data_IF_019611623594
#
_entry.id   IF_019611623594
#
_cell.length_a   1.000
_cell.length_b   1.000
_cell.length_c   1.000
_cell.angle_alpha   90.00
_cell.angle_beta   90.00
_cell.angle_gamma   90.00
#
_symmetry.space_group_name_H-M   'P 1'
#
loop_
_entity.id
_entity.type
_entity.pdbx_description
1 polymer ?
#
# COMPACT_ATOMS: atom_id res chain seq x y z
N UNK A 1 2.33 3.34 18.30
CA UNK A 1 3.21 2.19 18.72
C UNK A 1 1.97 0.48 17.92
N UNK A 2 2.77 0.28 17.91
CA UNK A 2 2.18 -0.73 16.85
C UNK A 2 2.99 -2.31 17.26
N UNK A 3 1.81 -3.62 17.97
CA UNK A 3 2.50 -4.49 18.48
C UNK A 3 2.65 -5.30 17.18
N UNK A 4 3.59 -6.66 17.40
CA UNK A 4 3.73 -7.33 16.05
C UNK A 4 3.93 -8.68 17.05
N UNK A 5 3.84 -9.93 16.47
CA UNK A 5 4.04 -11.16 17.20
C UNK A 5 6.10 -11.14 17.38
N UNK A 6 6.33 -11.24 18.48
CA UNK A 6 7.58 -11.61 19.02
C UNK A 6 8.23 -13.43 18.91
N UNK A 7 9.35 -13.35 18.58
CA UNK A 7 10.09 -14.71 18.68
C UNK A 7 9.99 -15.80 19.97
N UNK A 8 9.46 -14.76 21.06
CA UNK A 8 9.28 -14.71 22.55
C UNK A 8 7.89 -15.57 22.84
N UNK A 9 6.83 -15.57 22.01
CA UNK A 9 5.52 -15.82 21.94
C UNK A 9 5.34 -14.66 22.59
N UNK A 10 5.65 -13.66 23.53
CA UNK A 10 5.28 -11.95 23.78
C UNK A 10 5.09 -10.85 22.48
N UNK A 11 4.09 -10.38 22.75
CA UNK A 11 4.26 -9.29 21.58
C UNK A 11 5.54 -8.34 22.02
N UNK A 12 5.97 -7.98 20.95
CA UNK A 12 7.02 -6.54 21.08
C UNK A 12 6.16 -5.34 20.70
N UNK A 13 6.31 -4.13 21.01
CA UNK A 13 5.93 -2.84 20.49
C UNK A 13 7.13 -2.23 19.64
N UNK A 14 6.51 -1.70 18.73
CA UNK A 14 7.37 -0.72 17.54
C UNK A 14 6.96 0.28 18.12
N UNK A 15 7.72 1.04 17.99
CA UNK A 15 7.67 2.63 18.39
C UNK A 15 8.47 3.37 16.82
N UNK A 16 7.36 4.08 16.07
CA UNK A 16 6.97 4.64 14.82
C UNK A 16 7.03 5.97 15.39
N UNK A 17 8.52 6.92 15.39
CA UNK A 17 8.86 7.96 15.35
C UNK A 17 8.01 8.86 14.75
N UNK A 18 7.71 9.94 14.94
CA UNK A 18 7.08 11.09 14.09
C UNK A 18 7.98 11.23 12.87
N UNK A 19 9.02 11.61 13.12
CA UNK A 19 10.24 12.03 12.29
C UNK A 19 10.31 10.49 11.07
N UNK A 20 10.41 9.66 11.39
CA UNK A 20 10.46 8.42 10.36
C UNK A 20 9.23 8.01 9.44
N UNK A 21 8.25 8.54 10.45
CA UNK A 21 6.84 8.14 9.76
C UNK A 21 6.65 9.43 8.64
N UNK A 22 6.59 10.74 9.03
CA UNK A 22 6.59 11.94 7.80
C UNK A 22 7.49 11.43 6.72
N UNK A 23 8.67 11.47 6.89
CA UNK A 23 9.53 10.59 5.50
C UNK A 23 8.26 9.44 4.98
N UNK A 24 8.31 8.19 5.83
CA UNK A 24 7.21 7.74 4.18
C UNK A 24 5.93 8.50 4.10
N UNK A 25 5.28 9.03 4.78
CA UNK A 25 4.17 9.53 4.20
C UNK A 25 4.21 10.62 3.03
N UNK A 26 5.34 11.38 3.04
CA UNK A 26 5.63 12.37 2.14
C UNK A 26 6.34 11.71 0.99
N UNK A 27 7.04 10.27 0.66
CA UNK A 27 6.94 9.70 -0.07
C UNK A 27 6.05 9.12 -0.52
N UNK A 28 4.94 8.68 -0.06
CA UNK A 28 3.83 8.04 -0.20
C UNK A 28 3.09 9.07 -1.09
N UNK A 29 3.04 10.17 -0.34
CA UNK A 29 2.05 11.42 -1.35
C UNK A 29 2.41 11.66 -2.32
N UNK A 30 4.14 11.75 -2.68
CA UNK A 30 4.43 12.38 -3.60
C UNK A 30 4.59 11.05 -4.49
N UNK A 31 5.03 10.10 -4.37
CA UNK A 31 5.13 8.40 -5.02
C UNK A 31 3.68 8.28 -6.07
N UNK A 32 2.81 8.02 -4.68
CA UNK A 32 1.73 8.09 -5.43
C UNK A 32 0.73 8.84 -5.84
N UNK A 33 1.02 10.25 -6.07
CA UNK A 33 0.87 11.63 -6.45
C UNK A 33 -0.51 11.75 -5.75
N UNK A 34 -0.83 11.64 -4.56
CA UNK A 34 -1.83 11.85 -3.66
C UNK A 34 -2.20 13.02 -3.71
N UNK A 35 -3.12 13.49 -3.65
CA UNK A 35 -3.75 14.98 -3.77
C UNK A 35 -4.87 15.41 -3.40
N UNK A 36 -6.12 16.19 -3.61
CA UNK A 36 -7.39 16.83 -3.01
C UNK A 36 -8.38 15.56 -3.94
N UNK A 37 -8.22 15.32 -4.85
CA UNK A 37 -8.74 14.31 -5.71
C UNK A 37 -8.78 13.12 -5.66
N UNK A 38 -7.84 12.64 -4.46
CA UNK A 38 -7.77 10.71 -4.59
C UNK A 38 -8.46 10.92 -3.71
N UNK A 39 -8.78 9.77 -3.37
CA UNK A 39 -10.04 9.00 -2.84
C UNK A 39 -8.83 7.63 -2.00
N UNK A 40 -8.59 7.81 -1.26
CA UNK A 40 -8.18 6.52 -0.28
C UNK A 40 -8.76 5.63 0.44
N UNK A 41 -8.71 3.97 -0.63
CA UNK A 41 -9.07 3.02 0.24
C UNK A 41 -8.55 2.87 1.53
N UNK A 42 -9.09 2.87 2.76
CA UNK A 42 -8.89 3.05 3.98
C UNK A 42 -9.03 1.17 4.49
N UNK A 43 -8.61 0.53 4.09
CA UNK A 43 -8.70 -0.83 4.21
C UNK A 43 -7.81 -1.88 5.32
N UNK A 44 -6.44 -1.33 5.63
CA UNK A 44 -5.50 -1.81 6.75
C UNK A 44 -6.09 -1.86 7.97
N UNK A 45 -6.19 -2.47 8.98
CA UNK A 45 -6.64 -2.50 9.98
C UNK A 45 -5.81 -1.65 11.08
N UNK A 46 -6.63 -0.72 11.92
CA UNK A 46 -5.95 -0.23 12.99
C UNK A 46 -4.53 -0.99 13.68
N UNK A 47 -4.52 -1.80 13.78
CA UNK A 47 -3.28 -2.33 14.19
C UNK A 47 -2.18 -2.32 13.43
N UNK A 48 -1.87 -2.36 11.99
CA UNK A 48 -1.20 -2.31 11.23
C UNK A 48 -1.07 -1.04 10.55
N UNK A 49 0.46 -1.25 10.76
CA UNK A 49 1.25 0.14 10.74
C UNK A 49 0.83 0.80 8.96
N UNK A 50 0.51 -0.18 7.40
CA UNK A 50 0.11 0.36 6.48
C UNK A 50 -1.67 1.31 6.64
N UNK A 51 -2.17 1.30 7.94
CA UNK A 51 -3.13 2.02 8.31
C UNK A 51 -2.75 3.52 8.51
N UNK A 52 -1.31 3.31 8.93
CA UNK A 52 -1.03 5.47 8.74
C UNK A 52 -0.55 5.78 7.49
N UNK A 53 -0.14 4.88 6.78
CA UNK A 53 -0.09 5.18 5.44
C UNK A 53 -1.51 5.80 4.80
N UNK A 54 -2.25 5.11 4.93
CA UNK A 54 -3.54 5.11 3.85
C UNK A 54 -4.33 6.45 4.63
N UNK A 55 -4.18 6.69 5.86
CA UNK A 55 -4.83 7.62 6.64
C UNK A 55 -4.37 9.12 6.40
N UNK A 56 -2.88 8.97 6.90
CA UNK A 56 -1.58 10.24 7.09
C UNK A 56 -1.57 10.82 5.68
N UNK A 57 -1.24 9.97 4.68
CA UNK A 57 -0.61 10.54 3.81
C UNK A 57 -1.75 11.12 2.50
N UNK A 58 -3.15 10.40 2.79
CA UNK A 58 -3.94 11.18 2.44
C UNK A 58 -4.49 12.55 2.84
N UNK A 59 -4.60 12.71 4.09
CA UNK A 59 -5.08 13.79 5.07
C UNK A 59 -4.10 15.03 4.98
N UNK A 60 -2.69 14.96 5.15
CA UNK A 60 -1.70 15.74 5.01
C UNK A 60 -1.78 16.01 3.24
N UNK A 61 -2.24 15.49 2.23
CA UNK A 61 -2.22 16.02 0.77
C UNK A 61 -3.38 16.75 0.40
N UNK A 62 -4.37 16.85 1.26
CA UNK A 62 -5.81 17.10 1.01
C UNK A 62 -7.36 16.41 0.54
N UNK A 63 -6.56 14.83 0.21
CA UNK A 63 -7.49 13.78 -0.38
C UNK A 63 -8.61 13.37 1.01
N UNK A 64 -9.24 12.00 0.36
CA UNK A 64 -10.47 12.10 0.96
C UNK A 64 -9.93 10.45 1.82
N UNK A 65 -9.90 10.25 2.86
CA UNK A 65 -9.87 8.48 3.36
C UNK A 65 -11.72 8.37 2.97
N UNK A 66 -11.78 7.05 2.54
CA UNK A 66 -12.68 6.05 2.03
C UNK A 66 -12.78 4.82 3.13
N UNK A 67 -13.52 5.06 4.09
CA UNK A 67 -13.45 3.77 5.09
C UNK A 67 -14.13 2.78 4.79
N UNK A 68 -13.13 1.29 4.72
CA UNK A 68 -13.61 0.32 4.19
C UNK A 68 -14.41 -0.77 5.38
N UNK A 69 -15.51 -1.37 5.49
CA UNK A 69 -15.67 -2.30 6.81
C UNK A 69 -15.03 -3.70 6.80
N UNK A 70 -14.69 -4.56 7.73
CA UNK A 70 -14.28 -5.64 7.53
C UNK A 70 -14.97 -6.60 6.61
N UNK A 71 -16.72 -6.15 6.56
CA UNK A 71 -17.45 -6.84 5.78
C UNK A 71 -17.37 -6.81 4.73
N UNK A 72 -17.23 -5.32 4.30
CA UNK A 72 -16.90 -5.04 2.86
C UNK A 72 -15.72 -5.74 2.43
N UNK A 73 -14.37 -5.40 2.55
CA UNK A 73 -13.53 -6.76 2.60
C UNK A 73 -13.43 -7.98 2.06
N UNK A 74 -14.27 -8.44 3.16
CA UNK A 74 -14.57 -9.63 2.83
C UNK A 74 -15.56 -10.25 1.48
N UNK A 75 -16.04 -9.37 1.25
CA UNK A 75 -16.99 -9.43 -0.06
C UNK A 75 -16.63 -9.00 -1.35
N UNK A 76 -15.88 -9.16 -2.05
CA UNK A 76 -15.56 -8.54 -3.44
C UNK A 76 -16.79 -7.84 -4.30
N UNK A 77 -17.60 -8.38 -3.75
CA UNK A 77 -19.40 -7.30 -4.70
C UNK A 77 -19.27 -5.50 -3.87
N UNK A 78 -19.50 -6.63 -2.18
CA UNK A 78 -19.67 -5.29 -1.20
C UNK A 78 -18.08 -3.99 -1.95
N UNK A 79 -16.87 -4.88 -1.79
CA UNK A 79 -15.47 -4.29 -2.12
C UNK A 79 -15.85 -3.32 -3.41
N UNK A 80 -15.92 -4.18 -4.24
CA UNK A 80 -15.97 -3.56 -5.33
C UNK A 80 -17.34 -2.13 -5.68
N UNK A 81 -18.40 -2.45 -5.15
CA UNK A 81 -19.15 -1.19 -5.00
C UNK A 81 -19.23 -0.18 -4.17
N UNK A 82 -18.49 -0.53 -2.96
CA UNK A 82 -17.37 0.73 -2.14
C UNK A 82 -16.89 1.10 -3.14
N UNK A 83 -15.75 1.24 -3.61
CA UNK A 83 -15.09 1.69 -4.91
C UNK A 83 -15.61 2.45 -5.76
N UNK A 84 -16.96 1.64 -6.15
CA UNK A 84 -17.77 2.50 -7.60
C UNK A 84 -18.40 3.62 -6.90
N UNK A 85 -19.26 3.41 -5.54
CA UNK A 85 -20.13 4.61 -4.84
C UNK A 85 -19.07 5.88 -5.02
N UNK A 86 -17.74 5.62 -4.17
CA UNK A 86 -16.96 6.40 -3.62
C UNK A 86 -16.08 7.07 -4.66
N UNK A 87 -15.68 6.29 -6.05
CA UNK A 87 -15.05 6.23 -6.73
C UNK A 87 -13.19 6.66 -6.44
N UNK A 88 -13.15 5.29 -5.77
CA UNK A 88 -12.03 5.45 -4.80
C UNK A 88 -10.77 5.18 -5.72
N UNK A 89 -9.77 5.79 -5.94
CA UNK A 89 -8.85 6.28 -6.74
C UNK A 89 -7.47 5.76 -6.21
N UNK A 90 -7.00 5.17 -5.23
CA UNK A 90 -5.70 4.31 -4.80
C UNK A 90 -6.00 3.56 -3.68
N UNK A 91 -5.47 2.61 -3.39
CA UNK A 91 -5.51 1.45 -2.56
C UNK A 91 -3.90 1.06 -2.38
N UNK A 92 -3.64 0.77 -0.48
CA UNK A 92 -2.35 0.13 0.12
C UNK A 92 -2.81 -0.65 0.33
N UNK A 93 -2.08 -2.14 0.05
CA UNK A 93 -2.55 -3.46 1.03
C UNK A 93 -1.69 -4.43 0.49
N UNK A 94 -2.02 -5.77 1.11
CA UNK A 94 -1.78 -6.92 0.66
C UNK A 94 -2.06 -7.01 -0.32
N UNK A 95 -1.35 -8.01 -1.86
CA UNK A 95 -2.29 -8.36 -2.71
C UNK A 95 -3.26 -9.30 -2.25
N UNK A 96 -3.55 -10.13 -1.40
CA UNK A 96 -4.52 -10.53 -1.32
C UNK A 96 -5.96 -9.72 -1.04
N UNK A 97 -6.00 -8.74 -0.84
CA UNK A 97 -7.02 -7.30 -1.00
C UNK A 97 -7.29 -6.97 -2.42
N UNK A 98 -6.34 -7.12 -3.11
CA UNK A 98 -6.70 -6.32 -4.66
C UNK A 98 -6.72 -7.95 -5.44
N UNK A 99 -6.32 -8.98 -5.10
CA UNK A 99 -6.53 -9.69 -6.03
C UNK A 99 -8.05 -10.52 -6.84
N UNK A 100 -8.92 -10.46 -5.58
CA UNK A 100 -10.19 -10.89 -5.96
C UNK A 100 -11.00 -9.62 -6.93
N UNK A 101 -10.29 -8.05 -7.13
CA UNK A 101 -10.49 -7.28 -7.69
C UNK A 101 -10.68 -7.41 -8.83
N UNK A 102 -11.55 -6.56 -10.14
CA UNK A 102 -11.30 -6.69 -11.69
C UNK A 102 -11.42 -5.03 -11.88
N UNK A 103 -10.79 -5.21 -12.50
CA UNK A 103 -10.10 -3.15 -12.63
C UNK A 103 -11.22 -2.83 -13.74
N UNK A 104 -11.84 -3.91 -14.96
CA UNK A 104 -12.90 -3.12 -15.32
C UNK A 104 -14.10 -2.76 -15.02
N UNK A 105 -14.23 -3.40 -13.69
CA UNK A 105 -15.31 -2.77 -12.49
C UNK A 105 -14.95 -1.75 -11.28
N UNK A 106 -13.54 -1.57 -11.14
CA UNK A 106 -12.98 -0.55 -10.78
C UNK A 106 -12.28 0.42 -11.35
N UNK A 107 -12.90 1.41 -12.34
CA UNK A 107 -11.96 2.07 -13.59
C UNK A 107 -11.40 3.17 -13.10
N UNK A 108 -11.89 3.48 -11.99
CA UNK A 108 -11.52 4.95 -10.53
C UNK A 108 -10.13 4.47 -10.21
N UNK A 109 -10.11 2.94 -9.81
CA UNK A 109 -8.74 3.06 -9.06
C UNK A 109 -7.58 3.04 -10.20
N UNK A 110 -6.64 4.03 -9.93
CA UNK A 110 -6.33 4.31 -11.05
C UNK A 110 -4.08 4.18 -9.87
N UNK A 111 -4.25 4.10 -9.07
CA UNK A 111 -3.33 3.76 -8.17
C UNK A 111 -2.68 2.36 -7.17
N UNK A 112 -2.34 1.29 -7.43
CA UNK A 112 -2.83 0.47 -6.44
C UNK A 112 -1.17 0.05 -6.35
N UNK A 113 -0.76 0.24 -4.41
CA UNK A 113 0.22 0.59 -4.33
C UNK A 113 -0.08 -1.10 -3.27
N UNK A 114 1.21 -2.48 -4.20
CA UNK A 114 1.42 -3.89 -3.21
C UNK A 114 1.92 -3.68 -1.99
N UNK A 115 2.04 -4.25 -1.03
CA UNK A 115 2.78 -4.73 0.06
C UNK A 115 2.49 -5.42 1.40
N UNK A 116 3.41 -5.90 1.70
CA UNK A 116 3.11 -6.95 3.17
C UNK A 116 2.93 -8.14 2.76
N UNK A 117 2.87 -8.32 1.14
CA UNK A 117 3.24 -9.72 0.71
C UNK A 117 3.68 -9.91 -0.74
N UNK A 118 4.13 -10.75 -1.17
CA UNK A 118 5.10 -11.03 -2.78
C UNK A 118 4.08 -10.40 -3.82
N UNK A 119 4.44 -9.41 -4.44
CA UNK A 119 3.74 -8.94 -5.66
C UNK A 119 2.99 -9.88 -6.85
N UNK A 120 2.16 -10.29 -6.84
CA UNK A 120 1.85 -11.49 -7.70
C UNK A 120 1.80 -10.85 -9.27
N UNK A 121 3.42 -11.49 -9.94
CA UNK A 121 2.78 -10.87 -11.47
C UNK A 121 1.57 -10.55 -12.57
N UNK A 122 1.19 -11.82 -12.26
CA UNK A 122 -0.25 -11.47 -13.25
C UNK A 122 -1.19 -10.63 -12.39
N UNK A 123 -1.05 -10.24 -11.52
CA UNK A 123 -2.33 -9.30 -10.55
C UNK A 123 -1.59 -8.14 -11.20
N UNK A 124 -0.08 -8.09 -10.99
CA UNK A 124 0.35 -6.50 -11.53
C UNK A 124 0.24 -6.33 -12.89
N UNK A 125 0.13 -6.95 -13.57
CA UNK A 125 0.35 -6.90 -15.66
C UNK A 125 -1.34 -6.64 -15.73
N UNK A 126 -2.27 -7.27 -14.71
CA UNK A 126 -3.89 -6.73 -15.05
C UNK A 126 -4.08 -5.65 -14.72
N UNK A 127 -3.72 -5.43 -13.31
CA UNK A 127 -3.74 -3.69 -13.08
C UNK A 127 -2.74 -2.43 -13.85
N UNK A 128 -2.18 -3.07 -14.62
CA UNK A 128 -0.90 -2.50 -16.07
C UNK A 128 -1.86 -2.11 -16.98
N UNK A 129 -2.10 -3.03 -17.59
CA UNK A 129 -3.21 -3.92 -18.58
C UNK A 129 -4.36 -2.79 -18.56
N UNK A 130 -5.06 -2.71 -17.35
CA UNK A 130 -5.81 -1.34 -16.99
C UNK A 130 -5.71 -0.22 -16.99
N UNK A 131 -4.86 0.58 -17.15
CA UNK A 131 -4.04 1.57 -17.23
C UNK A 131 -3.70 1.95 -15.54
N UNK A 132 -3.69 1.14 -14.92
CA UNK A 132 -3.08 1.87 -13.14
C UNK A 132 -1.62 1.49 -12.94
N UNK A 133 -1.66 2.61 -12.46
CA UNK A 133 -0.19 2.71 -11.72
C UNK A 133 0.04 1.98 -10.53
N UNK A 134 0.94 0.92 -10.72
CA UNK A 134 0.95 -0.48 -9.93
C UNK A 134 2.70 -0.12 -8.86
N UNK A 135 2.78 0.38 -7.48
CA UNK A 135 3.91 0.66 -7.04
C UNK A 135 3.79 -0.81 -6.39
N UNK A 136 5.17 -1.55 -6.06
CA UNK A 136 5.06 -2.69 -5.06
C UNK A 136 6.03 -2.27 -3.57
N UNK A 137 6.16 -1.71 -3.12
CA UNK A 137 6.28 -1.51 -1.61
C UNK A 137 6.75 -3.07 -0.39
N UNK A 138 8.08 -2.55 -0.09
CA UNK A 138 8.03 -3.39 1.09
C UNK A 138 8.85 -2.86 2.33
N UNK A 139 8.54 -3.23 3.26
CA UNK A 139 9.49 -3.08 4.73
C UNK A 139 8.74 -3.52 5.95
N UNK A 140 9.48 -4.17 7.08
CA UNK A 140 8.85 -4.31 8.47
C UNK A 140 8.66 -3.37 8.87
N UNK A 141 7.74 -3.64 10.40
CA UNK A 141 7.34 -2.42 10.81
C UNK A 141 8.25 -1.75 11.47
N UNK A 142 9.31 -2.44 12.06
CA UNK A 142 10.75 -1.68 12.35
C UNK A 142 10.74 -0.88 11.40
N UNK A 143 11.10 -0.49 10.43
CA UNK A 143 11.18 0.16 9.64
C UNK A 143 10.44 1.55 8.93
N UNK A 144 8.98 1.60 9.83
CA UNK A 144 8.34 2.78 9.63
C UNK A 144 7.29 2.62 7.94
N UNK A 145 6.56 1.22 8.15
CA UNK A 145 5.67 0.87 6.84
C UNK A 145 6.23 0.19 5.62
N UNK A 146 7.56 0.81 4.81
CA UNK A 146 7.58 0.32 4.04
C UNK A 146 9.30 1.11 3.63
N UNK A 147 10.42 0.73 3.66
CA UNK A 147 11.37 1.03 3.13
C UNK A 147 11.92 1.28 2.04
N UNK A 148 11.45 0.14 0.82
CA UNK A 148 11.67 0.04 -0.45
C UNK A 148 10.37 -0.10 -1.14
N UNK A 149 10.99 0.56 -2.62
CA UNK A 149 10.08 0.12 -3.50
C UNK A 149 10.33 0.28 -4.76
N UNK A 150 8.84 -0.01 -6.08
CA UNK A 150 9.28 -0.29 -7.39
C UNK A 150 7.88 0.15 -7.62
N UNK A 151 8.19 0.79 -9.10
CA UNK A 151 7.22 1.00 -10.00
C UNK A 151 7.26 0.24 -11.25
N UNK A 152 6.55 -0.44 -11.20
CA UNK A 152 5.79 -1.32 -11.88
C UNK A 152 5.30 -1.03 -13.74
N UNK A 153 4.94 0.47 -13.58
CA UNK A 153 4.58 0.98 -14.39
C UNK A 153 5.92 1.63 -15.31
N UNK A 154 6.50 1.57 -14.82
CA UNK A 154 7.82 2.29 -15.92
C UNK A 154 8.87 0.92 -16.35
N UNK A 155 7.86 0.01 -16.89
CA UNK A 155 8.48 -1.27 -17.72
C UNK A 155 8.98 -2.35 -17.33
N UNK A 156 8.50 -2.80 -15.80
CA UNK A 156 8.60 -3.93 -15.35
C UNK A 156 8.33 -5.34 -16.46
N UNK A 157 8.48 -6.24 -16.70
CA UNK A 157 8.41 -7.43 -17.08
C UNK A 157 9.39 -8.71 -17.14
N UNK A 158 10.03 -8.86 -15.92
CA UNK A 158 10.26 -10.02 -15.39
C UNK A 158 9.49 -10.95 -14.41
N UNK A 159 9.99 -12.42 -14.61
CA UNK A 159 9.28 -13.34 -13.21
C UNK A 159 8.85 -13.12 -12.18
N UNK A 160 9.33 -12.05 -11.21
CA UNK A 160 9.16 -11.69 -10.15
C UNK A 160 9.08 -10.19 -10.26
N UNK A 161 8.34 -9.61 -9.30
CA UNK A 161 7.93 -8.14 -8.91
C UNK A 161 9.49 -7.51 -8.21
N UNK A 162 10.86 -6.58 -8.39
CA UNK A 162 11.31 -6.58 -7.54
C UNK A 162 10.97 -5.78 -6.52
N UNK A 163 10.99 -5.56 -4.88
CA UNK A 163 11.04 -4.67 -4.22
C UNK A 163 11.53 -3.21 -4.32
N UNK A 164 12.46 -3.50 -5.35
CA UNK A 164 12.98 -1.91 -5.81
C UNK A 164 14.15 -1.43 -5.17
N UNK A 165 13.82 -0.16 -5.08
CA UNK A 165 14.85 1.09 -4.30
C UNK A 165 14.93 1.36 -3.00
N UNK A 166 15.72 1.78 -2.19
CA UNK A 166 15.21 2.32 -1.07
C UNK A 166 14.91 3.66 -0.99
N UNK A 167 13.66 3.72 -0.42
CA UNK A 167 12.58 5.27 0.07
C UNK A 167 13.86 6.05 0.39
N UNK A 168 14.00 7.51 0.31
CA UNK A 168 14.58 8.69 0.34
C UNK A 168 14.59 8.89 1.81
N UNK A 169 16.23 8.84 2.45
CA UNK A 169 16.92 8.68 3.78
C UNK A 169 16.67 7.59 4.27
N UNK A 170 16.85 6.73 3.52
CA UNK A 170 17.01 5.26 4.29
C UNK A 170 18.31 4.83 3.29
N UNK A 171 18.40 3.46 3.92
CA UNK A 171 19.85 2.94 3.19
C UNK A 171 19.47 1.46 3.18
N UNK A 172 19.71 0.58 2.31
CA UNK A 172 19.73 -1.22 2.41
C UNK A 172 21.06 -1.69 2.49
N UNK A 173 21.17 -2.23 2.96
CA UNK A 173 22.46 -3.23 2.89
C UNK A 173 22.24 -4.54 3.02
N UNK A 174 22.83 -4.95 1.92
CA UNK A 174 22.88 -7.16 1.51
C UNK A 174 24.10 -7.44 2.18
N UNK A 175 24.50 -8.07 2.79
CA UNK A 175 25.59 -8.76 3.33
C UNK A 175 25.53 -10.19 3.39
N UNK A 176 26.89 -10.59 3.25
CA UNK A 176 27.20 -11.72 3.35
C UNK A 176 27.36 -12.63 5.58
N UNK A 177 27.38 -13.51 5.20
CA UNK A 177 27.34 -14.30 6.78
C UNK A 177 28.48 -13.93 7.94
#
# INVERSE_FOLDING_TARGET
VIYTSGSTGIPKGVVLTHEKLTNFLTWMADECAIGPDSRMLHSAAPVFDAAFGEVFATLISGGRVVVCSRDDLLDVRRLTGLIERHGVTHTFGPATNVAPLDPTACPSLRCVVLGGEAAPPQLVQRWLAAGARVLNAYGPAEASVACTWYDASTGWGGPYVPIGWPMPNRQIHIVDA
#
